data_IF_981961409173
#
_entry.id   IF_981961409173
#
_cell.length_a   1.000
_cell.length_b   1.000
_cell.length_c   1.000
_cell.angle_alpha   90.00
_cell.angle_beta   90.00
_cell.angle_gamma   90.00
#
_symmetry.space_group_name_H-M   'P 1'
#
loop_
_entity.id
_entity.type
_entity.pdbx_description
1 polymer ?
#
# COMPACT_ATOMS: atom_id res chain seq x y z
N UNK A 1 -35.73 27.24 5.33
CA UNK A 1 -35.47 26.31 6.44
C UNK A 1 -34.75 26.68 7.55
N UNK A 2 -35.23 26.53 8.66
CA UNK A 2 -34.71 27.24 9.90
C UNK A 2 -33.61 26.19 10.03
N UNK A 3 -32.37 26.99 10.77
CA UNK A 3 -30.64 26.47 10.96
C UNK A 3 -31.03 25.30 11.83
N UNK A 4 -31.98 25.25 13.02
CA UNK A 4 -32.18 24.03 13.83
C UNK A 4 -32.40 22.86 12.88
N UNK A 5 -33.73 23.29 11.68
CA UNK A 5 -34.00 21.85 11.39
C UNK A 5 -32.53 21.30 10.08
N UNK A 6 -32.22 22.60 10.07
CA UNK A 6 -30.61 22.26 9.07
C UNK A 6 -29.90 21.59 9.82
N UNK A 7 -29.36 21.86 11.05
CA UNK A 7 -28.34 21.44 11.98
C UNK A 7 -28.77 19.92 12.39
N UNK A 8 -30.11 19.47 12.74
CA UNK A 8 -30.34 18.29 13.38
C UNK A 8 -30.42 17.41 12.23
N UNK A 9 -30.95 17.84 10.95
CA UNK A 9 -30.47 16.84 9.83
C UNK A 9 -29.22 16.62 9.42
N UNK A 10 -28.52 17.56 9.37
CA UNK A 10 -26.90 17.44 9.09
C UNK A 10 -26.42 16.63 10.61
N UNK A 11 -26.82 16.80 11.72
CA UNK A 11 -26.20 15.45 12.78
C UNK A 11 -26.67 14.44 12.15
N UNK A 12 -27.35 13.95 11.79
CA UNK A 12 -28.74 12.61 11.68
C UNK A 12 -27.42 11.42 10.22
N UNK A 13 -27.10 12.44 9.52
CA UNK A 13 -25.55 12.49 8.78
C UNK A 13 -24.44 12.50 8.77
N UNK A 14 -23.88 12.18 10.36
CA UNK A 14 -22.77 12.44 10.83
C UNK A 14 -22.40 13.34 10.49
N UNK A 15 -22.96 15.22 10.04
CA UNK A 15 -22.11 16.23 9.83
C UNK A 15 -22.32 17.26 11.17
N UNK A 16 -21.57 17.51 12.23
CA UNK A 16 -21.34 18.28 13.09
C UNK A 16 -21.02 19.88 12.65
N UNK A 17 -22.02 21.11 12.81
CA UNK A 17 -21.24 22.38 12.02
C UNK A 17 -21.47 22.92 13.77
N UNK A 18 -20.27 23.75 13.82
CA UNK A 18 -19.13 24.17 15.24
C UNK A 18 -20.29 25.16 15.78
N UNK A 19 -20.77 26.32 14.58
CA UNK A 19 -21.67 27.29 15.03
C UNK A 19 -22.54 27.55 13.46
N UNK A 20 -23.99 28.63 13.66
CA UNK A 20 -24.50 29.07 12.81
C UNK A 20 -24.15 29.82 11.47
N UNK A 21 -23.27 30.63 11.70
CA UNK A 21 -22.57 30.83 10.51
C UNK A 21 -21.64 30.04 9.49
N UNK A 22 -21.02 29.25 10.39
CA UNK A 22 -20.70 28.00 9.50
C UNK A 22 -21.38 27.50 8.60
N UNK A 23 -22.84 27.12 8.81
CA UNK A 23 -23.90 26.45 7.75
C UNK A 23 -24.46 27.98 6.54
N UNK A 24 -24.23 28.80 7.30
CA UNK A 24 -24.86 30.10 6.49
C UNK A 24 -23.71 30.24 5.43
N UNK A 25 -22.63 30.22 5.49
CA UNK A 25 -21.55 30.67 4.14
C UNK A 25 -21.13 29.30 3.74
N UNK A 26 -21.39 28.23 4.15
CA UNK A 26 -21.11 26.82 3.36
C UNK A 26 -22.42 27.10 2.45
N UNK A 27 -23.57 27.42 2.40
CA UNK A 27 -24.28 27.87 1.57
C UNK A 27 -23.45 28.67 0.26
N UNK A 28 -22.65 29.52 0.44
CA UNK A 28 -21.80 30.13 -0.61
C UNK A 28 -20.41 29.65 -1.02
N UNK A 29 -20.45 28.25 -0.57
CA UNK A 29 -19.37 28.12 -1.22
C UNK A 29 -19.52 27.39 -2.55
N UNK A 30 -18.39 27.80 -3.14
CA UNK A 30 -18.43 27.26 -4.91
C UNK A 30 -17.22 26.10 -4.93
N UNK A 31 -16.44 26.36 -4.17
CA UNK A 31 -14.95 25.63 -4.32
C UNK A 31 -14.80 24.39 -3.17
N UNK A 32 -14.74 23.55 -2.64
CA UNK A 32 -14.29 22.86 -1.56
C UNK A 32 -12.67 22.10 -1.77
N UNK A 33 -11.93 22.21 -0.94
CA UNK A 33 -10.64 22.12 -0.72
C UNK A 33 -10.26 20.80 -0.17
N UNK A 34 -10.37 19.56 -0.47
CA UNK A 34 -10.34 18.38 0.43
C UNK A 34 -8.82 17.70 0.79
N UNK A 35 -8.26 17.78 2.17
CA UNK A 35 -7.25 16.56 2.11
C UNK A 35 -7.46 15.15 1.87
N UNK A 36 -6.72 13.97 0.97
CA UNK A 36 -6.78 13.04 0.78
C UNK A 36 -6.79 12.06 1.57
N UNK A 37 -5.45 12.59 2.43
CA UNK A 37 -4.89 11.47 3.59
C UNK A 37 -6.13 11.13 4.57
N UNK A 38 -6.55 10.27 5.50
CA UNK A 38 -6.98 10.31 6.61
C UNK A 38 -8.58 10.77 6.19
N UNK A 39 -9.01 11.65 5.09
CA UNK A 39 -10.38 12.30 4.95
C UNK A 39 -11.08 11.83 4.16
N UNK A 40 -10.42 11.54 2.90
CA UNK A 40 -10.72 10.61 1.15
C UNK A 40 -10.29 9.32 1.70
N UNK A 41 -9.62 8.86 2.31
CA UNK A 41 -9.13 7.64 2.27
C UNK A 41 -9.24 6.85 4.41
N UNK A 42 -8.86 5.62 4.59
CA UNK A 42 -8.70 5.69 5.49
C UNK A 42 -7.83 5.63 6.35
N UNK A 43 -6.67 6.05 5.47
CA UNK A 43 -5.30 6.71 6.13
C UNK A 43 -4.03 5.59 6.46
N UNK A 44 -4.28 4.42 6.14
CA UNK A 44 -3.45 3.38 6.12
C UNK A 44 -3.27 2.20 5.06
N UNK A 45 -2.49 2.05 4.17
CA UNK A 45 -2.43 0.99 3.26
C UNK A 45 -3.32 -0.24 3.87
N UNK A 46 -3.70 -1.05 2.43
CA UNK A 46 -4.52 -2.30 2.88
C UNK A 46 -3.97 -2.76 1.57
N UNK A 47 -3.33 -4.31 1.60
CA UNK A 47 -2.53 -5.34 0.57
C UNK A 47 -3.82 -5.46 -0.14
N UNK A 48 -3.24 -5.91 -1.50
CA UNK A 48 -4.95 -5.75 -2.37
C UNK A 48 -4.29 -6.87 -2.57
N UNK A 49 -3.29 -7.54 -3.61
CA UNK A 49 -2.99 -8.23 -4.18
C UNK A 49 -1.58 -8.99 -4.82
N UNK A 50 -1.05 -10.10 -5.05
CA UNK A 50 0.07 -10.68 -5.59
C UNK A 50 0.07 -10.97 -6.89
N UNK A 51 0.69 -10.76 -8.00
CA UNK A 51 1.12 -10.90 -9.21
C UNK A 51 2.33 -11.45 -9.57
N UNK A 52 2.17 -13.08 -9.67
CA UNK A 52 3.35 -13.69 -9.88
C UNK A 52 3.56 -13.85 -11.21
N UNK A 53 5.09 -13.35 -11.75
CA UNK A 53 5.53 -14.73 -12.71
C UNK A 53 5.34 -15.96 -13.15
N UNK A 54 5.27 -16.58 -14.30
CA UNK A 54 5.79 -17.90 -14.58
C UNK A 54 6.48 -18.68 -13.35
N UNK A 55 5.90 -19.79 -12.84
CA UNK A 55 6.86 -20.73 -11.55
C UNK A 55 6.53 -20.40 -10.32
N UNK A 56 6.01 -19.31 -9.91
CA UNK A 56 5.85 -18.83 -8.66
C UNK A 56 4.67 -18.66 -8.36
N UNK A 57 4.19 -19.03 -6.89
CA UNK A 57 2.70 -18.96 -5.94
C UNK A 57 2.74 -18.00 -5.18
N UNK A 58 1.02 -17.28 -5.73
CA UNK A 58 0.94 -16.40 -4.96
C UNK A 58 1.36 -16.10 -3.07
N UNK A 59 0.63 -17.19 -2.24
CA UNK A 59 0.98 -17.42 -1.28
C UNK A 59 2.48 -17.80 -0.45
N UNK A 60 3.07 -18.14 -1.82
CA UNK A 60 4.65 -18.41 -1.51
C UNK A 60 5.27 -17.23 -1.57
N UNK A 61 4.89 -16.04 -2.55
CA UNK A 61 5.78 -14.55 -2.36
C UNK A 61 4.75 -13.88 -1.67
N UNK A 62 3.90 -14.05 -1.31
CA UNK A 62 3.88 -12.97 -0.06
C UNK A 62 4.15 -13.34 1.63
N UNK A 63 4.32 -15.04 1.20
CA UNK A 63 5.01 -15.35 2.67
C UNK A 63 6.51 -14.77 2.66
N UNK A 64 7.24 -14.98 1.66
CA UNK A 64 8.47 -14.17 1.13
C UNK A 64 8.86 -12.87 1.58
N UNK A 65 7.95 -12.10 0.66
CA UNK A 65 7.62 -10.52 0.66
C UNK A 65 7.37 -10.11 2.03
N UNK A 66 6.31 -10.62 2.45
CA UNK A 66 6.00 -10.68 4.24
C UNK A 66 7.23 -10.98 5.43
N UNK A 67 7.96 -12.13 5.40
CA UNK A 67 9.18 -12.01 5.83
C UNK A 67 10.39 -11.26 5.74
N UNK A 68 10.34 -10.70 4.81
CA UNK A 68 11.07 -9.77 4.18
C UNK A 68 11.14 -8.55 5.41
N UNK A 69 9.92 -7.94 5.13
CA UNK A 69 8.87 -6.57 5.80
C UNK A 69 8.76 -6.69 7.23
N UNK A 70 9.11 -7.60 8.10
CA UNK A 70 9.14 -7.85 9.14
C UNK A 70 10.04 -7.07 9.71
N UNK A 71 10.69 -6.66 9.52
CA UNK A 71 12.00 -5.49 9.63
C UNK A 71 12.12 -4.35 9.57
N UNK A 72 10.82 -4.02 8.67
CA UNK A 72 10.41 -2.42 8.01
C UNK A 72 9.34 -1.95 8.68
N UNK A 73 9.84 -0.97 9.18
CA UNK A 73 8.42 0.35 9.76
C UNK A 73 7.78 0.99 8.39
N UNK A 74 8.03 0.86 7.52
CA UNK A 74 6.98 1.17 6.69
C UNK A 74 5.97 1.05 6.16
N UNK A 75 4.61 1.75 6.38
CA UNK A 75 3.44 1.37 6.31
C UNK A 75 3.41 0.14 5.26
N UNK A 76 3.67 0.55 3.83
CA UNK A 76 3.03 -0.91 3.66
C UNK A 76 3.55 -2.22 3.40
N UNK A 77 4.68 -2.04 4.44
CA UNK A 77 5.65 -3.19 5.09
C UNK A 77 4.71 -4.09 6.06
N UNK A 78 3.83 -2.95 6.67
CA UNK A 78 2.79 -3.72 7.88
C UNK A 78 1.47 -4.01 7.35
N UNK A 79 1.22 -3.69 5.96
CA UNK A 79 -0.17 -4.40 5.30
C UNK A 79 0.31 -5.70 4.70
N UNK A 80 1.11 -5.34 3.88
CA UNK A 80 1.79 -7.09 3.99
C UNK A 80 2.19 -8.35 4.62
N UNK A 81 2.74 -7.83 5.93
CA UNK A 81 2.73 -8.58 6.81
C UNK A 81 1.23 -9.23 7.76
N UNK A 82 0.62 -8.57 7.53
CA UNK A 82 -0.93 -8.41 8.07
C UNK A 82 -1.77 -9.10 7.24
N UNK A 83 -1.62 -9.33 6.24
CA UNK A 83 -2.05 -9.85 4.75
C UNK A 83 -1.86 -11.41 4.68
N UNK A 84 -0.46 -11.44 4.99
CA UNK A 84 0.46 -12.82 5.10
C UNK A 84 -0.14 -13.34 6.75
N UNK A 85 -0.46 -12.64 7.71
CA UNK A 85 -0.61 -13.28 8.85
C UNK A 85 -2.15 -13.69 8.17
N UNK A 86 -2.99 -13.16 8.46
CA UNK A 86 -4.14 -13.04 8.06
C UNK A 86 -4.77 -14.63 7.27
N UNK A 87 -3.86 -15.04 6.20
CA UNK A 87 -3.40 -16.25 5.60
C UNK A 87 -2.99 -17.20 6.40
N UNK A 88 -2.51 -17.32 7.48
CA UNK A 88 -2.09 -17.92 8.45
C UNK A 88 -0.56 -18.55 7.93
N UNK A 89 -0.07 -17.70 7.10
CA UNK A 89 1.53 -18.30 6.49
C UNK A 89 2.40 -17.57 7.82
N UNK A 90 3.51 -19.02 7.81
CA UNK A 90 4.58 -18.61 8.63
C UNK A 90 5.61 -17.68 8.04
N UNK A 91 5.56 -16.64 8.87
CA UNK A 91 6.70 -15.93 8.49
C UNK A 91 8.29 -16.39 9.00
N UNK A 92 9.15 -16.16 8.36
CA UNK A 92 10.56 -16.64 8.25
C UNK A 92 11.21 -15.32 8.63
N UNK A 93 12.53 -15.32 9.70
CA UNK A 93 12.99 -14.03 9.95
C UNK A 93 13.77 -14.13 8.83
N UNK A 94 14.48 -12.78 8.41
CA UNK A 94 15.33 -12.06 7.51
C UNK A 94 16.85 -11.93 7.67
N UNK A 95 17.59 -12.62 7.62
CA UNK A 95 19.20 -12.40 7.32
C UNK A 95 19.44 -11.49 7.05
N UNK A 96 20.45 -10.33 6.91
CA UNK A 96 21.07 -9.42 6.80
C UNK A 96 20.03 -8.17 6.00
N UNK A 97 19.12 -8.08 6.68
CA UNK A 97 17.93 -7.03 6.18
C UNK A 97 18.68 -5.60 6.21
N UNK A 98 18.42 -4.90 5.04
CA UNK A 98 18.98 -3.99 4.77
C UNK A 98 17.65 -2.41 4.43
N UNK A 99 17.64 -1.90 4.97
CA UNK A 99 16.61 -0.57 3.83
C UNK A 99 17.31 0.34 3.21
N UNK A 100 16.88 0.10 1.56
CA UNK A 100 17.71 0.84 0.82
C UNK A 100 16.48 2.32 0.83
N UNK A 101 17.00 3.70 1.26
CA UNK A 101 16.28 4.85 1.40
C UNK A 101 15.80 5.35 -0.05
N UNK A 102 14.05 5.12 0.13
CA UNK A 102 13.29 5.85 -0.60
C UNK A 102 12.76 4.51 -2.32
N UNK A 103 13.82 3.72 -2.17
CA UNK A 103 13.44 2.45 -3.18
C UNK A 103 13.16 1.03 -2.80
N UNK A 104 13.59 0.74 -1.64
CA UNK A 104 12.91 -0.63 -1.12
C UNK A 104 13.78 -0.87 0.12
N UNK A 105 13.90 -2.99 -0.17
CA UNK A 105 14.18 -3.64 1.24
C UNK A 105 14.96 -4.88 0.40
N UNK A 106 16.12 -5.39 1.09
CA UNK A 106 16.55 -6.24 0.57
C UNK A 106 17.17 -7.32 2.42
N UNK A 107 17.27 -9.09 1.86
CA UNK A 107 17.59 -9.47 2.67
C UNK A 107 18.14 -10.69 2.19
N UNK A 108 18.19 -11.78 3.10
CA UNK A 108 17.98 -13.56 3.02
C UNK A 108 16.70 -13.80 3.53
N UNK A 109 16.15 -14.76 3.05
CA UNK A 109 14.93 -15.46 3.56
C UNK A 109 15.51 -17.20 3.39
N UNK A 110 15.58 -17.45 4.32
CA UNK A 110 16.11 -19.20 3.82
C UNK A 110 17.03 -19.27 3.05
N UNK A 111 18.15 -18.34 3.23
CA UNK A 111 19.30 -18.33 2.88
C UNK A 111 19.16 -17.83 0.83
N UNK A 112 17.82 -17.49 0.72
CA UNK A 112 17.83 -17.35 -0.66
C UNK A 112 18.16 -15.64 -0.68
N UNK A 113 18.57 -14.86 -1.78
CA UNK A 113 18.45 -13.79 -1.81
C UNK A 113 16.99 -12.92 -2.08
N UNK A 114 16.47 -11.69 -1.67
CA UNK A 114 15.30 -11.53 -1.67
C UNK A 114 15.42 -9.60 -1.68
N UNK A 115 14.87 -9.07 -2.57
CA UNK A 115 14.53 -7.42 -2.97
C UNK A 115 13.34 -7.18 -3.19
N UNK A 116 12.58 -6.39 -2.20
CA UNK A 116 11.36 -6.03 -2.36
C UNK A 116 11.56 -4.41 -2.42
N UNK A 117 10.72 -4.09 -3.44
CA UNK A 117 10.85 -2.26 -4.00
C UNK A 117 10.43 -2.02 -5.09
N UNK A 118 10.54 -0.53 -5.85
CA UNK A 118 10.05 0.04 -6.63
C UNK A 118 10.90 -0.36 -7.58
N UNK A 119 10.57 0.66 -9.06
CA UNK A 119 11.06 0.31 -10.29
C UNK A 119 12.83 0.67 -9.97
N UNK A 120 12.93 1.51 -8.95
CA UNK A 120 14.19 2.29 -9.04
C UNK A 120 15.08 1.39 -8.55
N UNK A 121 14.65 0.29 -7.71
CA UNK A 121 15.37 -0.81 -7.29
C UNK A 121 15.83 -2.12 -8.23
N UNK A 122 14.61 -2.14 -9.06
CA UNK A 122 14.94 -3.05 -10.38
C UNK A 122 15.77 -2.70 -11.35
N UNK A 123 15.72 -1.04 -11.87
CA UNK A 123 16.68 -1.05 -12.42
C UNK A 123 18.16 -0.46 -11.82
N UNK A 124 18.02 -0.36 -10.40
CA UNK A 124 19.81 -0.71 -9.77
C UNK A 124 20.20 -1.73 -9.51
N UNK A 125 19.50 -2.65 -9.65
CA UNK A 125 19.41 -4.19 -9.74
C UNK A 125 19.91 -5.04 -11.10
N UNK A 126 19.37 -4.24 -11.85
CA UNK A 126 19.03 -4.56 -12.94
C UNK A 126 18.36 -5.90 -13.65
N UNK A 127 17.33 -6.28 -12.93
CA UNK A 127 16.43 -6.67 -13.01
C UNK A 127 15.17 -6.56 -14.02
N UNK A 128 14.82 -7.18 -15.12
CA UNK A 128 14.22 -6.56 -16.25
C UNK A 128 12.35 -7.20 -15.59
N UNK A 129 12.04 -6.39 -15.42
CA UNK A 129 10.52 -5.93 -14.93
C UNK A 129 9.36 -5.89 -15.98
N UNK A 130 9.66 -6.11 -17.34
CA UNK A 130 8.85 -6.07 -18.56
C UNK A 130 7.67 -6.70 -18.82
N UNK A 131 7.91 -7.76 -18.07
CA UNK A 131 6.74 -8.76 -18.10
C UNK A 131 5.48 -8.54 -17.21
N UNK A 132 5.66 -7.75 -15.81
CA UNK A 132 4.46 -6.67 -15.19
C UNK A 132 4.47 -5.66 -15.28
N UNK A 133 5.18 -4.96 -16.32
CA UNK A 133 4.71 -3.21 -16.34
C UNK A 133 3.34 -3.19 -16.70
N UNK A 134 2.86 -3.98 -17.77
CA UNK A 134 1.47 -3.17 -17.88
C UNK A 134 0.49 -3.75 -16.64
N UNK A 135 0.75 -4.64 -15.89
CA UNK A 135 -0.27 -5.03 -14.52
C UNK A 135 -0.01 -3.68 -13.38
N UNK A 136 1.46 -3.62 -13.57
CA UNK A 136 1.97 -2.74 -12.82
C UNK A 136 1.16 -1.16 -12.92
N UNK A 137 0.91 -0.86 -13.98
CA UNK A 137 0.60 0.19 -14.68
C UNK A 137 -0.79 0.46 -14.68
N UNK A 138 -1.32 -0.58 -14.33
CA UNK A 138 -2.96 -0.54 -14.62
C UNK A 138 -3.49 -0.29 -12.94
N UNK A 139 -2.58 -1.20 -12.23
CA UNK A 139 -2.51 -0.98 -10.44
C UNK A 139 -2.62 0.75 -10.25
N UNK A 140 -1.09 0.76 -10.80
CA UNK A 140 -1.03 2.34 -10.28
C UNK A 140 -2.13 3.19 -10.92
N UNK A 141 -3.06 3.23 -12.03
CA UNK A 141 -4.12 3.86 -12.53
C UNK A 141 -4.89 3.88 -11.81
N UNK A 142 -5.18 2.89 -10.82
CA UNK A 142 -6.25 2.34 -10.04
C UNK A 142 -5.95 3.10 -8.50
N UNK A 143 -4.86 3.42 -8.45
CA UNK A 143 -4.45 4.27 -7.65
C UNK A 143 -3.61 3.23 -6.32
N UNK A 144 -3.38 2.33 -7.25
CA UNK A 144 -2.69 1.49 -5.74
C UNK A 144 -0.91 1.61 -5.99
N UNK A 145 -0.55 1.58 -4.79
CA UNK A 145 1.27 1.63 -4.83
C UNK A 145 1.43 -0.18 -5.07
N UNK A 146 2.78 -0.03 -5.49
CA UNK A 146 2.81 -1.35 -7.13
C UNK A 146 4.72 -1.60 -6.02
N UNK A 147 4.79 -2.52 -5.55
CA UNK A 147 6.28 -3.19 -5.26
C UNK A 147 6.66 -4.32 -5.76
N UNK A 148 7.81 -4.32 -6.56
CA UNK A 148 8.13 -5.68 -7.07
C UNK A 148 8.92 -6.31 -6.53
N UNK A 149 9.00 -7.57 -6.14
CA UNK A 149 9.72 -8.91 -5.70
C UNK A 149 10.61 -9.62 -6.33
N UNK A 150 11.72 -9.71 -5.86
CA UNK A 150 12.56 -10.79 -6.82
C UNK A 150 13.43 -11.42 -5.87
N UNK A 151 13.77 -12.40 -6.39
CA UNK A 151 14.39 -13.70 -5.42
C UNK A 151 15.63 -14.07 -6.48
N UNK A 152 16.93 -14.40 -5.92
CA UNK A 152 17.78 -14.73 -6.34
C UNK A 152 18.28 -13.60 -7.47
N UNK A 153 18.51 -12.50 -7.89
CA UNK A 153 18.06 -11.68 -9.02
C UNK A 153 17.43 -11.46 -10.35
N UNK A 154 16.45 -12.61 -9.61
CA UNK A 154 14.76 -12.45 -10.97
C UNK A 154 13.98 -12.29 -10.33
N UNK A 155 13.23 -11.31 -11.05
CA UNK A 155 11.48 -11.12 -10.91
C UNK A 155 11.13 -12.06 -10.66
N UNK A 156 10.44 -12.10 -9.85
CA UNK A 156 9.37 -13.24 -9.10
C UNK A 156 7.73 -13.08 -9.05
N UNK A 157 7.31 -11.67 -8.78
CA UNK A 157 6.11 -11.14 -8.58
C UNK A 157 6.33 -9.63 -8.78
N UNK A 158 4.98 -9.18 -8.40
CA UNK A 158 4.61 -7.88 -7.75
C UNK A 158 3.61 -7.95 -6.51
N UNK A 159 3.41 -6.82 -6.09
CA UNK A 159 2.42 -6.87 -4.57
C UNK A 159 2.08 -4.98 -4.90
N UNK A 160 0.52 -5.06 -4.68
CA UNK A 160 0.00 -3.98 -4.52
C UNK A 160 -1.15 -3.75 -3.45
#
# INVERSE_FOLDING_TARGET
MSIMVATGKAATKGVLFRDAAAIENFRKVDTLIVDKTGTLTEGHPVFEQVIPVAGFDEDELLRVAASLDQGSEHPLAHAIVDAARAKGLSLEQADQFETISGIGVNGLIAGQSVMLGNTALMEQTGINIQELLTDAERLRTEGASVMYLAMNNKLAGLLA
#
